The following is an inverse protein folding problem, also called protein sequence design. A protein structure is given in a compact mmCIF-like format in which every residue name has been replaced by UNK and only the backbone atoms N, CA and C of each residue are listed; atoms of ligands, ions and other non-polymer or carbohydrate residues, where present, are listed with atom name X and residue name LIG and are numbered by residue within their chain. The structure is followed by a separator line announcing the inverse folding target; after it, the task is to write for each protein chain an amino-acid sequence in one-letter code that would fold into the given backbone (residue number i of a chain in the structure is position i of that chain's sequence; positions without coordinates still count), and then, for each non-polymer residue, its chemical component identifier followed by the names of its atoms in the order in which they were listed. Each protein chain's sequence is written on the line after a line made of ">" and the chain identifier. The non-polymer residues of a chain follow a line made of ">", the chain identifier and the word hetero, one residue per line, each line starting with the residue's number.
data_IF_966546548619
#
_entry.id   IF_966546548619
#
_cell.length_a   1.000
_cell.length_b   1.000
_cell.length_c   1.000
_cell.angle_alpha   90.00
_cell.angle_beta   90.00
_cell.angle_gamma   90.00
#
_symmetry.space_group_name_H-M   'P 1'
#
loop_
_entity.id
_entity.type
_entity.pdbx_description
1 polymer ?
#
# COMPACT_ATOMS: atom_id res chain seq x y z
N UNK A 1 3.75 -14.15 -12.42
CA UNK A 1 3.97 -13.58 -10.98
C UNK A 1 2.95 -11.98 -11.19
N UNK A 2 2.25 -11.89 -10.74
CA UNK A 2 1.64 -9.86 -10.91
C UNK A 2 2.36 -9.50 -9.85
N UNK A 3 3.14 -8.37 -10.15
CA UNK A 3 3.62 -7.74 -9.39
C UNK A 3 2.95 -6.42 -9.39
N UNK A 4 1.66 -6.48 -8.40
CA UNK A 4 1.40 -5.39 -7.86
C UNK A 4 2.14 -4.07 -7.94
N UNK A 5 1.78 -3.05 -8.80
CA UNK A 5 2.69 -1.37 -8.29
C UNK A 5 2.14 -1.03 -7.50
N UNK A 6 3.01 -0.48 -6.30
CA UNK A 6 2.35 0.54 -5.47
C UNK A 6 3.75 1.01 -4.93
N UNK A 7 3.44 2.92 -4.67
CA UNK A 7 4.31 3.56 -4.26
C UNK A 7 4.61 3.63 -2.94
N UNK A 8 5.33 3.42 -1.84
CA UNK A 8 5.98 3.50 -0.69
C UNK A 8 6.58 4.82 -0.29
N UNK A 9 5.66 5.23 -0.04
CA UNK A 9 6.44 7.30 0.56
C UNK A 9 6.89 6.95 2.04
N UNK A 10 8.17 6.96 2.42
CA UNK A 10 8.74 7.12 3.80
C UNK A 10 8.17 8.39 4.20
N UNK A 11 7.50 7.91 5.53
CA UNK A 11 7.08 9.49 6.42
C UNK A 11 8.82 9.45 7.17
N UNK A 12 9.52 10.64 7.11
CA UNK A 12 10.30 11.23 8.35
C UNK A 12 9.78 11.12 9.76
N UNK A 13 8.18 11.12 10.25
CA UNK A 13 7.68 11.65 11.60
C UNK A 13 7.74 10.40 12.50
N UNK A 14 7.62 10.79 13.40
CA UNK A 14 8.07 9.44 14.32
C UNK A 14 6.75 8.36 14.78
N UNK A 15 6.10 8.13 13.56
CA UNK A 15 5.04 7.64 13.60
C UNK A 15 5.25 5.93 13.28
N UNK A 16 4.76 5.33 13.88
CA UNK A 16 4.66 3.51 13.48
C UNK A 16 3.47 2.80 12.32
N UNK A 17 3.11 3.85 12.22
CA UNK A 17 1.73 3.15 11.30
C UNK A 17 2.09 3.18 9.99
N UNK A 18 2.14 2.15 9.25
CA UNK A 18 1.65 2.18 7.98
C UNK A 18 0.30 2.12 7.59
N UNK A 19 0.33 3.43 6.53
CA UNK A 19 -1.02 3.70 5.74
C UNK A 19 -1.16 3.29 4.33
N UNK A 20 -2.10 2.69 3.25
CA UNK A 20 -2.83 2.37 2.63
C UNK A 20 -3.22 3.23 1.98
N UNK A 21 -3.13 3.58 0.97
CA UNK A 21 -4.21 4.64 0.08
C UNK A 21 -4.21 4.38 -1.70
N UNK A 22 -5.62 3.93 -1.60
CA UNK A 22 -6.32 3.59 -3.33
C UNK A 22 -6.56 4.52 -3.81
N UNK A 23 -5.80 5.65 -4.63
CA UNK A 23 -6.58 6.81 -5.13
C UNK A 23 -7.39 6.46 -6.38
N UNK A 24 -8.09 7.48 -6.96
CA UNK A 24 -9.01 7.64 -7.97
C UNK A 24 -8.36 7.02 -8.92
N UNK A 25 -7.39 7.22 -9.36
CA UNK A 25 -6.70 6.80 -10.99
C UNK A 25 -5.95 5.39 -10.84
N UNK A 26 -6.30 4.70 -9.23
CA UNK A 26 -6.24 3.13 -9.10
C UNK A 26 -4.60 2.72 -8.91
N UNK A 27 -4.12 4.37 -8.32
CA UNK A 27 -2.85 4.14 -7.90
C UNK A 27 -2.36 3.41 -6.34
N UNK A 28 -1.53 2.43 -5.64
CA UNK A 28 -1.80 2.45 -4.95
C UNK A 28 -0.53 3.02 -4.32
N UNK A 29 -0.66 3.81 -3.03
CA UNK A 29 0.08 4.24 -1.96
C UNK A 29 0.33 3.77 -1.04
N UNK A 30 1.37 3.63 -0.69
CA UNK A 30 2.03 3.28 0.53
C UNK A 30 3.05 4.26 1.84
N UNK A 31 2.31 4.81 2.86
CA UNK A 31 3.04 5.96 3.82
C UNK A 31 3.65 4.61 4.97
N UNK A 32 4.59 4.46 4.43
CA UNK A 32 5.33 3.76 5.87
C UNK A 32 6.48 4.24 6.97
N UNK A 33 6.54 4.13 7.92
CA UNK A 33 7.27 4.77 8.73
C UNK A 33 9.15 4.54 8.09
N UNK A 34 9.60 5.53 8.40
CA UNK A 34 11.14 5.56 7.87
C UNK A 34 12.19 4.59 8.79
N UNK A 35 12.24 4.00 9.71
CA UNK A 35 12.50 3.21 10.74
C UNK A 35 12.25 2.08 10.18
N UNK A 36 11.39 1.54 9.48
CA UNK A 36 10.23 0.36 9.09
C UNK A 36 11.40 -0.50 8.43
N UNK A 37 11.69 -1.68 8.56
CA UNK A 37 11.98 -2.50 7.53
C UNK A 37 11.42 -2.63 6.11
N UNK A 38 12.25 -2.66 4.82
CA UNK A 38 11.40 -3.45 3.61
C UNK A 38 10.22 -4.22 3.77
N UNK A 39 10.96 -5.41 4.66
CA UNK A 39 10.39 -6.54 4.75
C UNK A 39 9.01 -6.68 5.85
N UNK A 40 8.66 -5.89 6.60
CA UNK A 40 7.63 -5.13 6.89
C UNK A 40 6.98 -4.86 6.14
N UNK A 41 6.84 -4.06 5.82
CA UNK A 41 6.28 -3.26 4.57
C UNK A 41 5.79 -3.95 3.55
N UNK A 42 6.92 -4.75 2.74
CA UNK A 42 6.27 -5.97 2.13
C UNK A 42 5.54 -6.95 2.33
N UNK A 43 5.63 -7.57 3.83
CA UNK A 43 4.58 -8.23 4.59
C UNK A 43 3.28 -7.81 4.31
N UNK A 44 2.95 -6.76 4.85
CA UNK A 44 1.53 -5.47 4.91
C UNK A 44 1.17 -5.74 3.46
N UNK A 45 1.65 -5.10 2.98
CA UNK A 45 1.46 -5.10 1.67
C UNK A 45 0.73 -6.89 1.18
N UNK A 46 1.99 -7.56 1.05
CA UNK A 46 1.19 -9.12 0.73
C UNK A 46 0.17 -9.58 1.80
N UNK A 47 -0.08 -9.02 2.94
CA UNK A 47 -1.24 -9.34 3.58
C UNK A 47 -2.20 -8.80 3.39
N UNK A 48 -2.57 -7.76 2.74
CA UNK A 48 -3.66 -6.54 2.11
C UNK A 48 -3.65 -6.72 0.74
N UNK A 49 -3.10 -7.36 0.23
CA UNK A 49 -3.15 -7.91 -1.54
C UNK A 49 -4.65 -8.25 -2.11
N UNK A 50 -4.97 -8.71 -0.97
CA UNK A 50 -6.38 -9.34 -1.41
C UNK A 50 -6.97 -8.27 -1.13
N UNK A 51 -7.24 -7.24 -0.39
CA UNK A 51 -8.18 -6.29 -0.18
C UNK A 51 -7.79 -5.44 -0.75
N UNK A 52 -6.46 -4.74 -1.53
CA UNK A 52 -6.17 -4.05 -2.53
C UNK A 52 -6.78 -4.58 -4.05
N UNK A 53 -7.15 -5.60 -4.16
CA UNK A 53 -7.61 -6.33 -5.41
C UNK A 53 -8.92 -6.27 -5.48
N UNK A 54 -9.76 -6.19 -4.32
CA UNK A 54 -10.95 -6.37 -4.50
C UNK A 54 -11.53 -4.91 -4.07
N UNK A 55 -10.93 -3.60 -3.77
CA UNK A 55 -11.25 -2.00 -3.55
C UNK A 55 -10.91 -1.99 -4.86
N UNK A 56 -9.66 -2.35 -5.50
CA UNK A 56 -9.67 -1.19 -7.25
C UNK A 56 -10.35 -2.02 -8.00
N UNK A 57 -11.14 -3.45 -7.93
CA UNK A 57 -12.37 -3.78 -8.51
C UNK A 57 -13.47 -3.13 -8.35
N UNK A 58 -13.83 -2.70 -7.11
CA UNK A 58 -15.02 -2.29 -6.58
C UNK A 58 -14.74 -0.63 -7.28
N UNK A 59 -13.84 -0.06 -7.07
CA UNK A 59 -13.60 1.83 -7.60
C UNK A 59 -13.36 1.70 -9.40
N UNK A 60 -13.13 0.72 -9.90
CA UNK A 60 -13.63 0.44 -11.32
C UNK A 60 -14.77 -0.07 -12.29
N UNK A 61 -15.51 -0.17 -11.10
CA UNK A 61 -16.90 -0.42 -11.69
C UNK A 61 -18.06 0.72 -11.85
N UNK A 62 -17.60 1.93 -11.96
CA UNK A 62 -18.55 3.14 -11.24
C UNK A 62 -18.00 3.33 -12.75
#
# INVERSE_FOLDING_TARGET
>A
MDTLSYQAIRSRKRGRTISLQIKEDGKIVTHVPHRLPKREVERFVKEKQSWIVEKISEKGSI
#
